data_IF_203572005504
#
_entry.id   IF_203572005504
#
_cell.length_a   1.000
_cell.length_b   1.000
_cell.length_c   1.000
_cell.angle_alpha   90.00
_cell.angle_beta   90.00
_cell.angle_gamma   90.00
#
_symmetry.space_group_name_H-M   'P 1'
#
loop_
_entity.id
_entity.type
_entity.pdbx_description
1 polymer ?
#
# COMPACT_ATOMS: atom_id res chain seq x y z
N UNK A 1 -25.83 19.46 20.86
CA UNK A 1 -25.24 18.76 20.57
C UNK A 1 -24.94 18.46 19.13
N UNK A 2 -23.80 18.56 18.90
CA UNK A 2 -23.54 18.34 17.39
C UNK A 2 -22.59 17.00 17.40
N UNK A 3 -22.69 15.50 17.32
CA UNK A 3 -22.10 14.61 16.91
C UNK A 3 -21.36 14.91 15.75
N UNK A 4 -19.88 14.59 16.20
CA UNK A 4 -18.88 14.70 14.93
C UNK A 4 -18.64 12.93 15.32
N UNK A 5 -19.26 12.59 13.77
CA UNK A 5 -18.91 11.34 13.13
C UNK A 5 -17.50 11.04 12.68
N UNK A 6 -16.46 10.69 13.52
CA UNK A 6 -15.30 10.36 13.04
C UNK A 6 -15.04 9.47 12.20
N UNK A 7 -15.32 9.61 10.59
CA UNK A 7 -14.71 8.74 9.83
C UNK A 7 -13.42 8.37 9.57
N UNK A 8 -12.49 7.17 9.79
CA UNK A 8 -11.48 6.33 9.59
C UNK A 8 -11.65 6.44 8.40
N UNK A 9 -10.55 7.21 7.67
CA UNK A 9 -10.45 7.25 6.27
C UNK A 9 -9.25 5.70 6.51
N UNK A 10 -9.58 4.70 5.58
CA UNK A 10 -8.59 3.58 5.63
C UNK A 10 -7.93 3.64 4.40
N UNK A 11 -6.93 3.58 4.45
CA UNK A 11 -5.96 4.17 3.36
C UNK A 11 -5.97 2.34 2.33
N UNK A 12 -6.01 2.39 1.39
CA UNK A 12 -5.95 0.87 0.52
C UNK A 12 -4.47 0.37 0.60
N UNK A 13 -4.63 -0.72 1.58
CA UNK A 13 -3.81 -1.68 1.08
C UNK A 13 -2.66 -1.88 -0.08
N UNK A 14 -1.67 -1.40 -0.30
CA UNK A 14 -0.19 -1.48 -1.54
C UNK A 14 -0.19 -2.90 -1.81
N UNK A 15 -0.62 -3.35 -3.43
CA UNK A 15 0.37 -4.26 -4.30
C UNK A 15 1.94 -3.96 -3.87
N UNK A 16 2.25 -5.21 -3.66
CA UNK A 16 3.81 -5.79 -3.36
C UNK A 16 3.83 -7.15 -4.04
N UNK A 17 5.70 -7.02 -4.25
CA UNK A 17 5.80 -8.31 -4.30
C UNK A 17 6.24 -8.99 -2.52
N UNK A 18 5.57 -10.18 -2.70
CA UNK A 18 5.59 -10.93 -1.64
C UNK A 18 7.06 -12.13 -1.54
N UNK A 19 8.18 -11.40 -0.35
CA UNK A 19 9.15 -11.97 -0.07
C UNK A 19 8.49 -13.17 1.09
N UNK A 20 8.77 -14.48 0.71
CA UNK A 20 8.63 -15.15 2.26
C UNK A 20 9.47 -15.25 2.71
N UNK A 21 9.32 -14.14 3.71
CA UNK A 21 10.79 -14.12 5.00
C UNK A 21 10.96 -14.73 6.26
N UNK A 22 9.56 -16.06 6.55
CA UNK A 22 9.37 -17.42 7.20
C UNK A 22 10.62 -18.37 6.61
N UNK A 23 10.05 -18.61 5.27
CA UNK A 23 10.83 -19.89 4.14
C UNK A 23 12.18 -19.21 4.11
N UNK A 24 12.17 -18.04 3.70
CA UNK A 24 13.66 -17.35 3.70
C UNK A 24 14.72 -17.45 5.17
N UNK A 25 13.91 -17.66 6.31
CA UNK A 25 14.75 -17.69 7.59
C UNK A 25 14.75 -19.29 7.65
N UNK A 26 13.92 -20.36 7.62
CA UNK A 26 14.13 -21.81 7.90
C UNK A 26 15.13 -21.60 6.98
N UNK A 27 14.88 -21.52 5.81
CA UNK A 27 15.75 -22.24 4.77
C UNK A 27 17.40 -21.86 4.69
N UNK A 28 17.60 -20.80 5.22
CA UNK A 28 18.90 -20.15 5.59
C UNK A 28 19.18 -20.78 6.54
N UNK A 29 18.53 -20.54 7.62
CA UNK A 29 19.54 -21.68 9.24
C UNK A 29 19.66 -22.93 8.47
N UNK A 30 18.35 -23.71 8.16
CA UNK A 30 18.80 -25.04 7.40
C UNK A 30 19.95 -25.81 6.36
N UNK A 31 20.34 -24.31 5.79
CA UNK A 31 21.34 -24.52 4.81
C UNK A 31 22.34 -24.23 5.77
N UNK A 32 22.24 -23.34 6.70
CA UNK A 32 24.17 -22.99 7.36
C UNK A 32 24.23 -23.92 8.32
N UNK A 33 23.34 -25.28 8.38
CA UNK A 33 23.83 -26.40 9.54
C UNK A 33 23.88 -27.50 8.95
N UNK A 34 23.95 -27.43 7.14
CA UNK A 34 23.59 -28.53 6.32
C UNK A 34 25.55 -27.96 6.05
N UNK A 35 25.77 -26.59 5.79
CA UNK A 35 27.30 -26.14 5.50
C UNK A 35 27.95 -26.23 6.61
N UNK A 36 27.65 -26.52 7.70
CA UNK A 36 28.53 -26.42 9.41
C UNK A 36 29.28 -27.84 9.29
N UNK A 37 27.93 -28.70 8.66
CA UNK A 37 28.53 -30.27 8.97
C UNK A 37 29.23 -30.59 7.63
N UNK A 38 29.83 -30.19 6.87
CA UNK A 38 30.66 -30.17 5.66
C UNK A 38 29.72 -30.95 4.31
N UNK A 39 28.38 -30.56 4.36
CA UNK A 39 27.69 -30.79 3.19
C UNK A 39 27.83 -30.26 2.03
N UNK A 40 28.04 -30.54 0.74
CA UNK A 40 28.35 -30.01 -0.14
C UNK A 40 27.31 -29.30 -0.58
N UNK A 41 27.17 -27.93 -0.10
CA UNK A 41 25.60 -27.47 -0.66
C UNK A 41 26.42 -26.38 -0.99
N UNK A 42 26.80 -26.41 -2.70
CA UNK A 42 27.14 -25.22 -3.35
C UNK A 42 26.12 -24.42 -3.87
N UNK A 43 26.69 -23.24 -4.14
CA UNK A 43 25.87 -22.12 -5.15
C UNK A 43 24.52 -21.40 -4.26
N UNK A 44 24.21 -20.39 -5.60
CA UNK A 44 22.95 -19.60 -4.37
C UNK A 44 21.56 -20.47 -4.92
N UNK A 45 20.88 -20.28 -3.97
CA UNK A 45 19.37 -20.40 -4.03
C UNK A 45 18.41 -19.69 -4.13
N UNK A 46 17.29 -19.67 -5.18
CA UNK A 46 16.73 -18.72 -5.45
C UNK A 46 15.55 -18.97 -4.73
N UNK A 47 14.36 -17.99 -3.62
CA UNK A 47 13.55 -18.32 -3.76
C UNK A 47 12.43 -17.70 -4.50
N UNK A 48 11.27 -18.81 -4.41
CA UNK A 48 10.22 -17.78 -5.15
C UNK A 48 9.50 -16.61 -4.58
N UNK A 49 8.72 -15.94 -5.52
CA UNK A 49 8.46 -14.47 -4.87
C UNK A 49 6.93 -14.31 -5.14
N UNK A 50 6.13 -13.66 -4.96
CA UNK A 50 4.72 -13.72 -5.68
C UNK A 50 3.92 -11.98 -5.10
N UNK A 51 3.65 -12.37 -6.27
CA UNK A 51 2.92 -10.59 -6.48
C UNK A 51 1.36 -10.59 -5.78
N UNK A 52 1.50 -9.89 -4.44
CA UNK A 52 0.03 -9.82 -3.88
C UNK A 52 -0.58 -9.05 -4.65
N UNK A 53 -1.35 -8.69 -5.09
CA UNK A 53 -2.73 -7.78 -5.76
C UNK A 53 -3.79 -7.44 -4.66
N UNK A 54 -3.75 -6.29 -4.17
CA UNK A 54 -5.00 -5.17 -3.78
C UNK A 54 -5.31 -4.45 -4.17
N UNK A 55 -6.09 -3.45 -3.82
CA UNK A 55 -6.74 -2.33 -4.40
C UNK A 55 -5.87 -0.89 -4.88
N UNK A 56 -4.83 -0.67 -4.91
CA UNK A 56 -3.69 0.39 -5.44
C UNK A 56 -3.00 0.41 -7.00
N UNK A 57 -3.67 -0.42 -7.80
CA UNK A 57 -3.37 -0.44 -8.98
C UNK A 57 -4.52 -0.18 -10.06
N UNK A 58 -4.72 0.64 -10.66
CA UNK A 58 -5.82 0.55 -11.40
C UNK A 58 -5.15 0.58 -13.12
N UNK A 59 -5.60 0.37 -14.40
CA UNK A 59 -4.76 0.78 -15.73
C UNK A 59 -5.06 2.39 -15.90
N UNK A 60 -3.65 2.25 -16.78
CA UNK A 60 -3.02 3.25 -17.21
C UNK A 60 -4.24 4.73 -17.63
N UNK A 61 -4.33 6.11 -17.09
CA UNK A 61 -5.26 7.15 -17.85
C UNK A 61 -7.16 6.59 -17.04
N UNK A 62 -7.06 5.67 -16.01
CA UNK A 62 -8.27 5.54 -15.13
C UNK A 62 -8.68 6.99 -14.95
N UNK A 63 -7.87 7.66 -13.94
CA UNK A 63 -8.37 8.48 -13.28
C UNK A 63 -7.85 10.25 -14.23
N UNK A 64 -8.65 10.21 -14.56
CA UNK A 64 -8.54 12.36 -14.97
C UNK A 64 -9.86 12.89 -14.89
N UNK A 65 -9.50 13.84 -13.99
CA UNK A 65 -10.47 15.02 -13.37
C UNK A 65 -10.51 16.08 -14.59
N UNK A 66 -11.55 16.21 -15.29
CA UNK A 66 -11.90 17.01 -15.98
C UNK A 66 -12.21 18.93 -15.42
N UNK A 67 -11.42 19.53 -15.95
CA UNK A 67 -11.28 20.79 -15.67
C UNK A 67 -12.67 21.77 -14.93
N UNK A 68 -13.74 21.22 -15.37
CA UNK A 68 -14.97 21.75 -15.03
C UNK A 68 -14.92 21.34 -13.51
N UNK A 69 -14.94 19.28 -13.29
CA UNK A 69 -15.08 18.91 -11.95
C UNK A 69 -14.00 19.23 -11.27
N UNK A 70 -12.49 19.81 -11.66
CA UNK A 70 -11.83 20.92 -11.09
C UNK A 70 -12.11 21.67 -10.49
N UNK A 71 -13.06 23.09 -10.96
CA UNK A 71 -13.64 24.14 -10.55
C UNK A 71 -14.90 23.61 -9.75
N UNK A 72 -15.78 22.95 -9.63
CA UNK A 72 -16.67 22.96 -9.03
C UNK A 72 -15.93 22.27 -7.75
N UNK A 73 -14.84 21.56 -7.07
CA UNK A 73 -14.32 21.31 -6.58
C UNK A 73 -13.94 22.09 -5.33
N UNK A 74 -12.78 23.30 -6.58
CA UNK A 74 -12.51 24.44 -5.57
C UNK A 74 -14.09 25.20 -5.17
N UNK A 75 -14.95 25.77 -6.14
CA UNK A 75 -16.14 26.21 -5.64
C UNK A 75 -16.70 25.92 -4.34
N UNK A 76 -16.82 24.38 -4.20
CA UNK A 76 -17.43 23.93 -3.34
C UNK A 76 -16.35 24.38 -1.81
N UNK A 77 -15.11 23.91 -1.97
CA UNK A 77 -13.89 24.49 -0.88
C UNK A 77 -14.59 25.82 -0.90
N UNK A 78 -14.23 27.15 -1.55
CA UNK A 78 -14.61 28.55 -1.59
C UNK A 78 -15.47 28.44 -0.32
N UNK A 79 -16.83 28.06 -0.50
CA UNK A 79 -17.80 28.15 0.45
C UNK A 79 -17.96 27.78 1.42
N UNK A 80 -17.37 26.22 1.80
CA UNK A 80 -16.92 25.92 2.91
C UNK A 80 -15.72 26.94 3.81
N UNK A 81 -14.82 27.64 3.39
CA UNK A 81 -14.05 28.35 3.84
C UNK A 81 -14.89 29.72 4.34
N UNK A 82 -15.77 30.33 3.64
CA UNK A 82 -16.44 31.42 3.88
C UNK A 82 -17.34 31.50 4.75
N UNK A 83 -17.91 30.16 5.33
CA UNK A 83 -18.30 29.55 6.42
C UNK A 83 -17.99 29.69 7.39
N UNK A 84 -16.69 29.36 7.86
CA UNK A 84 -16.00 29.15 8.91
C UNK A 84 -15.58 30.58 9.25
N UNK A 85 -15.63 31.70 8.21
CA UNK A 85 -15.26 33.25 8.92
C UNK A 85 -16.82 33.78 9.39
N UNK A 86 -17.63 33.57 8.56
CA UNK A 86 -19.22 33.69 9.07
C UNK A 86 -19.33 33.33 10.23
N UNK A 87 -18.90 32.04 11.38
CA UNK A 87 -19.09 31.95 12.49
C UNK A 87 -20.58 30.84 12.83
N UNK A 88 -20.20 30.47 11.77
CA UNK A 88 -21.54 29.16 11.88
C UNK A 88 -21.13 27.89 12.25
#
# INVERSE_FOLDING_TARGET
MRRYRRQLVLYPAVNHHQTGFRLLGQTSVDRLLQLSQGQAVKGNQLLPVSLVKRKTTLPPNTQTASPRALADSLMQLARQVSRLESGQ
#
